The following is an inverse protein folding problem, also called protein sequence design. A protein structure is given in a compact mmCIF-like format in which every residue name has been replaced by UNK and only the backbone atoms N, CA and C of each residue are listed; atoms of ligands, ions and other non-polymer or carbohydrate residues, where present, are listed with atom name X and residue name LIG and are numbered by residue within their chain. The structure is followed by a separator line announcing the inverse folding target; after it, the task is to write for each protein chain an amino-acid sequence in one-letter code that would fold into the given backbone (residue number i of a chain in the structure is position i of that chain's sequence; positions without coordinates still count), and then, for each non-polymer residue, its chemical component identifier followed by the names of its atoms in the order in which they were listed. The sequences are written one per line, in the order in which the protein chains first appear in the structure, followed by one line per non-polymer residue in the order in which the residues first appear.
data_IF_962710754547
#
_entry.id   IF_962710754547
#
_cell.length_a   1.000
_cell.length_b   1.000
_cell.length_c   1.000
_cell.angle_alpha   90.00
_cell.angle_beta   90.00
_cell.angle_gamma   90.00
#
_symmetry.space_group_name_H-M   'P 1'
#
loop_
_entity.id
_entity.type
_entity.pdbx_description
1 polymer ?
#
# COMPACT_ATOMS: atom_id res chain seq x y z
N UNK A 1 8.85 32.45 34.34
CA UNK A 1 7.92 31.46 34.82
C UNK A 1 7.26 31.33 33.42
N UNK A 2 6.99 29.81 32.79
CA UNK A 2 6.04 30.26 31.55
C UNK A 2 4.76 30.11 31.82
N UNK A 3 3.64 31.29 31.63
CA UNK A 3 2.28 31.85 32.34
C UNK A 3 1.48 30.69 31.70
N UNK A 4 1.43 29.84 32.67
CA UNK A 4 -0.09 28.93 32.63
C UNK A 4 -0.67 29.78 32.38
N UNK A 5 -1.42 29.65 30.36
CA UNK A 5 -2.64 29.88 30.57
C UNK A 5 -3.50 29.47 31.70
N UNK A 6 -4.81 29.78 31.91
CA UNK A 6 -5.70 29.35 32.94
C UNK A 6 -6.28 28.71 31.92
N UNK A 7 -7.05 27.17 32.19
CA UNK A 7 -7.67 25.71 32.07
C UNK A 7 -9.44 26.11 31.49
N UNK A 8 -9.95 26.54 32.58
CA UNK A 8 -10.85 28.19 32.00
C UNK A 8 -11.14 28.78 31.14
N UNK A 9 -9.94 29.47 30.40
CA UNK A 9 -9.98 30.17 29.41
C UNK A 9 -9.62 29.21 28.07
N UNK A 10 -9.05 28.20 28.23
CA UNK A 10 -8.94 26.92 27.47
C UNK A 10 -10.64 26.40 26.91
N UNK A 11 -11.22 25.71 28.09
CA UNK A 11 -12.35 25.03 27.76
C UNK A 11 -13.03 26.47 27.16
N UNK A 12 -13.22 28.23 27.37
CA UNK A 12 -13.99 28.49 26.83
C UNK A 12 -14.03 28.52 25.40
N UNK A 13 -12.53 28.79 24.98
CA UNK A 13 -11.60 29.12 23.75
C UNK A 13 -12.24 27.72 22.97
N UNK A 14 -11.96 26.35 23.36
CA UNK A 14 -12.36 25.41 22.36
C UNK A 14 -14.09 25.73 22.32
N UNK A 15 -14.93 25.71 23.44
CA UNK A 15 -16.20 26.08 23.16
C UNK A 15 -16.53 26.96 21.92
N UNK A 16 -16.21 28.31 22.28
CA UNK A 16 -15.84 29.00 21.22
C UNK A 16 -15.67 28.74 19.64
N UNK A 17 -14.63 28.17 19.67
CA UNK A 17 -14.17 28.08 18.39
C UNK A 17 -15.11 26.23 17.80
N UNK A 18 -16.38 25.84 18.32
CA UNK A 18 -16.80 24.35 18.11
C UNK A 18 -18.21 25.49 17.70
N UNK A 19 -18.39 26.86 18.12
CA UNK A 19 -19.59 27.52 17.96
C UNK A 19 -19.33 28.23 16.66
N UNK A 20 -18.36 28.70 16.38
CA UNK A 20 -17.71 29.41 15.16
C UNK A 20 -17.13 28.12 14.10
N UNK A 21 -17.71 27.35 14.33
CA UNK A 21 -17.52 26.16 12.97
C UNK A 21 -16.06 25.56 12.79
N UNK A 22 -15.00 25.46 14.20
CA UNK A 22 -14.06 24.71 14.22
C UNK A 22 -12.40 25.07 14.26
N UNK A 23 -12.60 26.59 14.14
CA UNK A 23 -11.41 27.55 14.77
C UNK A 23 -11.63 28.65 14.98
N UNK A 24 -10.74 29.26 15.17
CA UNK A 24 -10.97 30.49 15.98
C UNK A 24 -9.71 31.77 15.91
N UNK A 25 -10.14 33.27 15.40
CA UNK A 25 -10.09 34.50 15.45
C UNK A 25 -10.02 35.05 16.75
N UNK A 26 -9.09 36.25 16.90
CA UNK A 26 -9.60 37.20 18.09
C UNK A 26 -10.58 37.60 18.15
N UNK A 27 -11.45 38.21 16.68
CA UNK A 27 -12.77 38.20 16.51
C UNK A 27 -13.96 37.52 16.78
N UNK A 28 -13.50 36.13 16.07
CA UNK A 28 -14.83 34.87 16.87
C UNK A 28 -14.43 34.76 17.98
N UNK A 29 -13.24 34.52 18.85
CA UNK A 29 -13.30 34.27 20.20
C UNK A 29 -14.33 35.43 21.09
N UNK A 30 -13.81 37.00 20.60
CA UNK A 30 -15.06 37.79 21.55
C UNK A 30 -16.09 37.46 21.41
N UNK A 31 -16.75 37.42 20.08
CA UNK A 31 -17.97 37.06 19.49
C UNK A 31 -18.68 35.84 20.47
N UNK A 32 -18.41 34.88 20.26
CA UNK A 32 -18.64 33.83 20.75
C UNK A 32 -18.36 33.55 22.68
N UNK A 33 -17.44 33.98 23.16
CA UNK A 33 -16.85 34.11 24.16
C UNK A 33 -18.40 33.98 25.42
N UNK A 34 -18.07 33.50 26.34
CA UNK A 34 -19.31 34.66 27.81
C UNK A 34 -19.18 35.55 28.28
N UNK A 35 -19.39 36.59 27.60
CA UNK A 35 -19.09 38.21 27.95
C UNK A 35 -19.48 38.14 29.41
N UNK A 36 -19.84 37.18 30.57
CA UNK A 36 -20.34 37.68 31.68
C UNK A 36 -19.14 36.37 32.52
N UNK A 37 -18.41 35.72 32.06
CA UNK A 37 -17.20 35.13 32.56
C UNK A 37 -16.01 35.33 32.34
N UNK A 38 -15.43 35.44 30.67
CA UNK A 38 -14.41 35.71 30.66
C UNK A 38 -13.82 36.64 29.90
N UNK A 39 -13.11 37.55 29.84
CA UNK A 39 -12.42 38.96 29.28
C UNK A 39 -12.26 39.00 27.81
N UNK A 40 -12.27 40.21 27.39
CA UNK A 40 -11.55 40.46 25.93
C UNK A 40 -10.07 39.49 25.72
N UNK A 41 -10.37 38.64 24.25
CA UNK A 41 -8.72 38.61 24.26
C UNK A 41 -7.77 39.71 24.33
N UNK A 42 -7.71 41.02 23.76
CA UNK A 42 -6.74 42.31 24.59
C UNK A 42 -6.78 41.96 25.68
N UNK A 43 -7.67 42.39 26.73
CA UNK A 43 -7.38 42.38 27.78
C UNK A 43 -6.45 40.69 28.14
N UNK A 44 -6.74 39.63 27.68
CA UNK A 44 -5.92 38.53 28.29
C UNK A 44 -4.34 38.71 27.87
N UNK A 45 -4.48 39.23 26.33
CA UNK A 45 -3.15 38.58 26.01
C UNK A 45 -2.34 39.70 26.37
N UNK A 46 -3.10 41.09 26.84
CA UNK A 46 -1.60 42.34 27.73
C UNK A 46 -1.25 41.50 29.27
N UNK A 47 -2.63 40.89 29.97
CA UNK A 47 -2.05 40.56 31.24
C UNK A 47 -1.34 38.79 31.30
N UNK A 48 -0.83 38.32 30.01
CA UNK A 48 -0.12 37.07 30.20
C UNK A 48 0.74 36.94 29.27
N UNK A 49 0.92 38.10 27.80
CA UNK A 49 2.11 38.60 27.72
C UNK A 49 2.17 37.61 26.38
N UNK A 50 1.56 36.86 25.87
CA UNK A 50 0.93 36.16 24.99
C UNK A 50 0.25 36.51 23.73
N UNK A 51 1.24 35.89 22.45
CA UNK A 51 0.13 36.04 21.35
C UNK A 51 -0.92 35.32 20.82
N UNK A 52 -1.81 35.76 19.89
CA UNK A 52 -2.83 34.68 19.80
C UNK A 52 -2.51 33.31 19.25
N UNK A 53 -1.68 33.53 18.13
CA UNK A 53 -1.46 32.39 17.48
C UNK A 53 -0.43 31.06 18.77
N UNK A 54 0.31 31.46 19.54
CA UNK A 54 1.00 30.80 20.67
C UNK A 54 -0.54 30.33 21.34
N UNK A 55 -1.03 30.94 21.90
CA UNK A 55 -2.52 30.99 22.33
C UNK A 55 -3.28 29.49 21.94
N UNK A 56 -3.56 29.70 20.78
CA UNK A 56 -3.84 28.49 19.63
C UNK A 56 -3.42 27.40 19.69
N UNK A 57 -2.01 27.45 19.73
CA UNK A 57 -1.15 26.09 19.86
C UNK A 57 -0.99 25.19 21.36
N UNK A 58 -1.18 26.19 22.22
CA UNK A 58 -1.09 25.72 23.65
C UNK A 58 -2.75 25.19 24.29
N UNK A 59 -3.73 25.86 23.85
CA UNK A 59 -5.28 25.59 23.31
C UNK A 59 -5.50 24.03 22.67
N UNK A 60 -4.34 24.10 21.38
CA UNK A 60 -4.54 22.75 20.35
C UNK A 60 -5.60 23.19 19.66
N UNK A 61 -6.74 24.42 19.39
CA UNK A 61 -7.09 25.29 18.66
C UNK A 61 -6.68 25.75 17.39
N UNK A 62 -7.26 24.82 16.02
CA UNK A 62 -6.50 25.25 14.95
C UNK A 62 -6.72 26.53 14.60
N UNK A 63 -5.85 27.62 13.96
CA UNK A 63 -6.20 28.64 13.08
C UNK A 63 -6.76 28.54 12.04
N UNK A 64 -7.07 30.06 11.45
CA UNK A 64 -8.09 29.85 10.19
C UNK A 64 -7.20 29.15 9.00
N UNK A 65 -6.10 29.38 8.81
CA UNK A 65 -5.47 28.73 8.04
C UNK A 65 -5.05 27.29 8.45
N UNK A 66 -4.58 27.34 9.18
CA UNK A 66 -4.47 25.24 9.75
C UNK A 66 -6.05 24.58 9.46
N UNK A 67 -7.12 25.12 9.76
CA UNK A 67 -8.39 24.49 9.35
C UNK A 67 -8.87 24.76 7.87
N UNK A 68 -8.88 25.67 7.42
CA UNK A 68 -8.58 25.41 5.78
C UNK A 68 -7.69 24.48 5.31
N UNK A 69 -6.71 23.95 5.75
CA UNK A 69 -5.50 23.51 5.13
C UNK A 69 -5.85 21.87 5.47
N UNK A 70 -6.18 21.99 6.49
CA UNK A 70 -7.01 20.04 6.95
C UNK A 70 -8.31 19.96 6.66
N UNK A 71 -9.32 21.05 6.31
CA UNK A 71 -10.30 20.48 5.32
C UNK A 71 -10.30 19.88 4.30
N UNK A 72 -9.04 21.13 3.59
CA UNK A 72 -8.85 20.33 2.41
C UNK A 72 -7.93 19.72 2.17
N UNK A 73 -6.98 19.23 3.31
CA UNK A 73 -6.61 17.35 3.08
C UNK A 73 -7.98 16.39 2.99
N UNK A 74 -8.60 16.69 4.38
CA UNK A 74 -10.15 15.24 4.41
C UNK A 74 -10.83 15.44 2.91
N UNK A 75 -10.94 16.29 2.36
CA UNK A 75 -11.57 16.45 1.19
C UNK A 75 -10.36 15.37 -0.44
N UNK A 76 -9.28 16.10 -0.30
CA UNK A 76 -8.51 14.88 -0.98
C UNK A 76 -8.61 13.67 -0.66
N UNK A 77 -8.78 13.20 0.29
CA UNK A 77 -8.68 12.22 1.08
C UNK A 77 -9.98 11.31 0.45
N UNK A 78 -10.72 11.95 0.61
CA UNK A 78 -12.56 11.75 0.20
C UNK A 78 -12.56 11.14 -1.41
N UNK A 79 -11.67 12.44 -1.97
CA UNK A 79 -11.58 12.20 -4.08
C UNK A 79 -11.13 10.74 -4.15
N UNK A 80 -9.89 10.96 -3.97
CA UNK A 80 -8.68 9.70 -3.59
C UNK A 80 -9.52 8.64 -3.36
N UNK A 81 -10.40 8.58 -2.27
CA UNK A 81 -11.00 7.05 -1.55
C UNK A 81 -12.04 7.05 -3.03
N UNK A 82 -12.39 8.09 -3.03
CA UNK A 82 -13.83 7.64 -4.11
C UNK A 82 -13.09 7.53 -5.40
N UNK A 83 -12.07 7.81 -6.41
CA UNK A 83 -11.49 7.59 -7.71
C UNK A 83 -11.11 5.82 -7.60
N UNK A 84 -9.99 5.20 -6.00
CA UNK A 84 -9.96 4.04 -6.19
C UNK A 84 -11.00 3.18 -5.87
N UNK A 85 -12.26 3.56 -5.42
CA UNK A 85 -13.44 2.24 -5.16
C UNK A 85 -14.19 2.65 -6.92
N UNK A 86 -13.85 3.54 -7.99
CA UNK A 86 -14.44 3.42 -9.03
C UNK A 86 -13.44 3.15 -9.93
N UNK A 87 -11.91 3.36 -9.79
CA UNK A 87 -11.42 2.67 -10.92
C UNK A 87 -10.21 1.74 -10.36
N UNK A 88 -9.90 1.38 -9.34
CA UNK A 88 -9.22 0.13 -8.34
C UNK A 88 -7.92 1.11 -8.24
N UNK A 89 -7.13 2.63 -8.56
CA UNK A 89 -5.87 3.51 -8.49
C UNK A 89 -6.90 5.02 -8.50
N UNK A 90 -5.87 5.56 -8.14
CA UNK A 90 -5.74 7.10 -8.45
C UNK A 90 -5.08 7.39 -9.84
N UNK A 91 -5.24 8.29 -10.88
CA UNK A 91 -4.40 9.30 -11.59
C UNK A 91 -5.36 10.14 -12.04
N UNK A 92 -4.11 11.37 -12.48
CA UNK A 92 -4.65 12.85 -13.22
C UNK A 92 -5.81 13.17 -13.74
N UNK A 93 -5.75 12.25 -14.68
CA UNK A 93 -6.75 12.55 -15.66
C UNK A 93 -7.77 11.59 -15.37
N UNK A 94 -8.18 10.58 -14.85
CA UNK A 94 -9.41 10.32 -14.14
C UNK A 94 -9.80 11.11 -12.91
N UNK A 95 -8.95 12.17 -12.30
CA UNK A 95 -9.10 13.04 -10.63
C UNK A 95 -9.83 14.13 -12.01
N UNK A 96 -9.13 14.71 -13.24
CA UNK A 96 -9.18 16.13 -13.70
C UNK A 96 -11.20 15.51 -14.09
N UNK A 97 -11.01 14.44 -14.92
CA UNK A 97 -12.22 14.19 -15.73
C UNK A 97 -13.65 14.38 -14.70
N UNK A 98 -13.34 14.08 -13.40
CA UNK A 98 -14.15 13.92 -12.24
C UNK A 98 -14.38 14.99 -11.63
N UNK A 99 -13.50 16.60 -12.08
CA UNK A 99 -13.79 18.07 -11.64
C UNK A 99 -13.92 17.97 -10.34
N UNK A 100 -13.03 17.27 -9.80
CA UNK A 100 -12.85 17.45 -7.85
C UNK A 100 -11.79 18.84 -7.94
N UNK A 101 -12.42 19.30 -6.44
CA UNK A 101 -11.69 20.11 -6.09
C UNK A 101 -10.86 19.71 -4.55
N UNK A 102 -9.61 20.14 -4.02
CA UNK A 102 -8.87 20.98 -4.67
C UNK A 102 -8.50 20.21 -6.16
N UNK A 103 -7.56 21.36 -7.39
CA UNK A 103 -7.06 20.57 -8.46
C UNK A 103 -5.96 19.55 -8.09
N UNK A 104 -5.70 19.06 -9.18
CA UNK A 104 -4.13 18.41 -8.82
C UNK A 104 -3.13 18.59 -9.00
N UNK A 105 -2.92 19.67 -9.72
CA UNK A 105 -2.13 20.97 -9.54
C UNK A 105 -1.78 21.30 -7.49
N UNK A 106 -2.45 21.48 -8.02
CA UNK A 106 -2.78 22.35 -6.43
C UNK A 106 -2.14 21.22 -4.96
N UNK A 107 -2.82 19.85 -5.22
CA UNK A 107 -2.42 18.72 -4.20
C UNK A 107 -1.29 18.33 -4.36
N UNK A 108 -0.55 18.57 -5.72
CA UNK A 108 1.00 18.13 -5.55
C UNK A 108 1.93 18.90 -5.57
N UNK A 109 1.54 20.44 -5.35
CA UNK A 109 2.35 21.33 -5.09
C UNK A 109 2.27 21.71 -3.51
N UNK A 110 1.42 21.55 -2.84
CA UNK A 110 0.90 22.02 -1.38
C UNK A 110 0.75 20.48 -0.24
N UNK A 111 0.60 19.50 -1.00
CA UNK A 111 0.59 18.36 -0.03
C UNK A 111 1.40 17.02 -0.45
N UNK A 112 1.81 16.68 -1.70
CA UNK A 112 2.07 16.01 -2.92
C UNK A 112 1.57 14.66 -2.58
N UNK A 113 1.02 14.29 -4.27
CA UNK A 113 0.14 13.26 -4.36
C UNK A 113 0.40 11.99 -3.59
N UNK A 114 1.64 11.52 -3.92
CA UNK A 114 1.95 10.07 -3.06
C UNK A 114 1.52 10.37 -1.75
N UNK A 115 2.56 11.69 -1.13
CA UNK A 115 2.04 10.92 0.44
C UNK A 115 0.43 11.19 0.87
N UNK A 116 -0.19 12.07 0.16
CA UNK A 116 -2.02 11.88 0.35
C UNK A 116 -2.68 10.47 -0.21
N UNK A 117 -1.90 9.99 -1.24
CA UNK A 117 -2.29 8.87 -1.86
C UNK A 117 -2.17 7.57 -0.96
N UNK A 118 -0.62 7.73 -0.05
CA UNK A 118 -0.77 6.90 1.34
C UNK A 118 -1.60 6.81 2.84
N UNK A 119 -1.92 8.32 2.75
CA UNK A 119 -2.51 8.46 4.23
C UNK A 119 -4.10 8.17 3.35
N UNK A 120 -4.45 8.22 2.25
CA UNK A 120 -5.49 7.94 2.08
C UNK A 120 -5.81 6.23 1.76
N UNK A 121 -4.56 5.22 1.97
CA UNK A 121 -4.07 3.99 1.94
C UNK A 121 -4.88 3.42 0.27
N UNK A 122 -4.51 4.38 -0.84
CA UNK A 122 -4.82 3.98 -2.25
C UNK A 122 -4.10 3.76 -3.22
N UNK A 123 -4.45 2.88 -4.33
CA UNK A 123 -2.92 2.75 -5.79
C UNK A 123 -3.03 4.12 -6.61
N UNK A 124 -1.68 4.19 -6.37
CA UNK A 124 -1.44 5.44 -7.90
C UNK A 124 -1.45 4.57 -8.66
N UNK A 125 -1.12 5.61 -10.13
CA UNK A 125 -1.27 5.02 -11.39
C UNK A 125 0.50 5.16 -11.75
N UNK A 126 1.00 4.56 -11.90
CA UNK A 126 2.67 4.45 -11.85
C UNK A 126 2.97 4.72 -10.44
N UNK A 127 3.68 3.65 -9.83
CA UNK A 127 3.81 3.52 -8.29
C UNK A 127 5.41 3.51 -7.32
N UNK A 128 6.34 3.64 -8.40
CA UNK A 128 7.69 3.66 -8.08
C UNK A 128 8.37 4.74 -6.83
N UNK A 129 8.61 4.49 -6.05
CA UNK A 129 8.97 6.43 -5.07
C UNK A 129 10.82 5.60 -5.20
N UNK A 130 11.07 4.27 -4.96
CA UNK A 130 12.60 3.75 -4.74
C UNK A 130 12.47 2.11 -6.15
N UNK A 131 13.89 2.41 -5.99
CA UNK A 131 13.91 1.24 -7.10
C UNK A 131 14.01 -0.01 -6.20
N UNK A 132 14.25 -0.18 -4.76
CA UNK A 132 13.61 -1.58 -3.78
C UNK A 132 12.49 -2.27 -4.24
N UNK A 133 11.51 -1.04 -4.32
CA UNK A 133 10.24 -1.76 -4.04
C UNK A 133 9.90 -1.75 -5.43
N UNK A 134 10.77 -1.13 -6.86
CA UNK A 134 10.88 -1.67 -8.18
C UNK A 134 10.96 -3.26 -8.03
N UNK A 135 12.29 -3.02 -7.58
CA UNK A 135 12.93 -4.86 -7.70
C UNK A 135 12.31 -5.95 -6.71
N UNK A 136 11.47 -5.60 -5.62
CA UNK A 136 10.91 -6.64 -5.16
C UNK A 136 9.69 -7.01 -5.86
N UNK A 137 8.96 -5.77 -6.59
CA UNK A 137 7.82 -6.10 -7.38
C UNK A 137 7.88 -6.92 -8.60
N UNK A 138 9.21 -6.27 -9.42
CA UNK A 138 9.79 -7.40 -10.26
C UNK A 138 10.30 -8.89 -9.99
N UNK A 139 10.19 -9.08 -8.86
CA UNK A 139 10.54 -10.23 -8.43
C UNK A 139 8.98 -10.96 -8.38
N UNK A 140 8.85 -10.69 -7.53
CA UNK A 140 7.55 -11.17 -7.53
C UNK A 140 6.76 -11.36 -8.80
N UNK A 141 6.57 -10.73 -9.96
CA UNK A 141 6.01 -10.92 -11.08
C UNK A 141 6.74 -12.16 -11.61
N UNK A 142 7.66 -12.16 -11.80
CA UNK A 142 8.45 -13.31 -12.46
C UNK A 142 8.19 -14.18 -11.24
N UNK A 143 8.45 -14.39 -10.55
CA UNK A 143 8.12 -15.34 -9.71
C UNK A 143 6.41 -15.92 -9.92
N UNK A 144 5.31 -15.30 -10.47
CA UNK A 144 4.17 -15.26 -10.62
C UNK A 144 3.27 -15.61 -11.77
N UNK A 145 4.92 -15.37 -12.71
CA UNK A 145 5.33 -15.82 -14.18
C UNK A 145 5.94 -16.69 -14.28
N UNK A 146 6.21 -17.12 -13.43
CA UNK A 146 6.84 -19.09 -13.40
C UNK A 146 8.19 -19.22 -14.16
N UNK A 147 8.84 -18.59 -14.89
CA UNK A 147 9.48 -18.26 -15.50
C UNK A 147 10.83 -17.04 -16.53
N UNK A 148 11.60 -17.62 -16.25
CA UNK A 148 12.41 -16.09 -17.36
C UNK A 148 11.51 -15.68 -18.69
N UNK A 149 11.20 -14.56 -18.88
CA UNK A 149 11.02 -13.91 -20.32
C UNK A 149 11.62 -13.28 -20.74
N UNK A 150 11.19 -13.05 -22.06
CA UNK A 150 12.62 -12.06 -22.34
C UNK A 150 11.88 -10.52 -22.32
N UNK A 151 12.50 -9.46 -22.54
CA UNK A 151 12.12 -7.96 -22.25
C UNK A 151 10.69 -7.71 -22.90
N UNK A 152 10.71 -7.66 -24.15
CA UNK A 152 9.72 -7.80 -25.05
C UNK A 152 8.45 -8.51 -24.18
N UNK A 153 8.36 -10.01 -23.98
CA UNK A 153 7.24 -10.59 -23.72
C UNK A 153 7.02 -10.13 -22.36
N UNK A 154 7.59 -9.72 -21.88
CA UNK A 154 7.43 -8.86 -20.23
C UNK A 154 6.66 -7.55 -20.24
N UNK A 155 6.60 -6.85 -20.95
CA UNK A 155 6.51 -5.93 -21.79
C UNK A 155 4.88 -5.96 -22.33
N UNK A 156 4.90 -6.46 -23.58
CA UNK A 156 3.77 -7.07 -23.41
C UNK A 156 2.36 -8.14 -22.97
N UNK A 157 2.76 -8.62 -21.81
CA UNK A 157 2.30 -8.77 -21.13
C UNK A 157 1.89 -7.94 -19.84
N UNK A 158 2.37 -7.01 -19.38
CA UNK A 158 1.87 -5.16 -19.00
C UNK A 158 2.26 -5.73 -17.64
N UNK A 159 2.98 -6.82 -16.80
CA UNK A 159 3.68 -7.03 -15.53
C UNK A 159 4.11 -5.55 -15.01
N UNK A 160 4.64 -6.06 -13.69
CA UNK A 160 4.83 -4.57 -12.93
C UNK A 160 6.25 -4.81 -11.70
N UNK A 161 7.44 -4.11 -12.11
CA UNK A 161 7.33 -2.47 -12.63
C UNK A 161 7.33 -2.59 -14.05
N UNK A 162 6.53 -1.58 -15.03
CA UNK A 162 6.36 -1.74 -16.54
C UNK A 162 8.18 -1.63 -16.70
N UNK A 163 8.65 -1.79 -18.29
CA UNK A 163 10.02 -1.38 -18.54
C UNK A 163 9.93 0.18 -18.68
N UNK A 164 8.50 0.82 -18.61
CA UNK A 164 9.21 2.84 -18.77
C UNK A 164 9.63 2.81 -17.31
N UNK A 165 8.54 2.34 -16.25
CA UNK A 165 9.08 2.25 -15.37
C UNK A 165 10.65 2.36 -14.42
N UNK A 166 11.17 1.01 -14.84
CA UNK A 166 12.76 0.93 -15.01
C UNK A 166 13.38 1.54 -15.40
N UNK A 167 13.23 2.58 -16.92
CA UNK A 167 14.23 2.87 -17.02
C UNK A 167 13.77 4.71 -16.93
N UNK A 168 13.02 4.57 -16.30
CA UNK A 168 12.58 6.26 -15.69
C UNK A 168 13.43 6.24 -14.67
N UNK A 169 14.01 4.88 -13.98
CA UNK A 169 14.77 4.93 -12.91
C UNK A 169 16.60 4.97 -13.21
N UNK A 170 16.81 4.60 -14.63
CA UNK A 170 17.82 4.60 -15.11
C UNK A 170 18.04 2.86 -15.05
N UNK A 171 17.03 2.11 -14.96
CA UNK A 171 17.56 0.64 -14.79
C UNK A 171 17.37 -0.25 -15.63
N UNK A 172 18.56 -0.29 -16.46
CA UNK A 172 17.81 -1.33 -17.66
C UNK A 172 17.32 -2.51 -17.29
N UNK A 173 16.85 -3.60 -17.70
CA UNK A 173 16.01 -4.85 -17.70
C UNK A 173 17.08 -5.62 -17.02
N UNK A 174 17.88 -6.04 -18.21
CA UNK A 174 19.11 -6.89 -17.62
C UNK A 174 19.57 -6.57 -16.06
N UNK A 175 19.85 -4.80 -15.42
CA UNK A 175 20.43 -4.74 -14.11
C UNK A 175 19.33 -4.82 -13.15
N UNK A 176 18.09 -4.64 -13.63
CA UNK A 176 17.08 -5.41 -12.65
C UNK A 176 16.38 -6.94 -12.21
N UNK A 177 17.00 -7.45 -13.54
CA UNK A 177 16.67 -9.18 -12.90
C UNK A 177 17.91 -9.19 -12.49
N UNK A 178 19.34 -9.04 -12.29
CA UNK A 178 20.35 -9.32 -11.50
C UNK A 178 19.81 -9.12 -10.55
N UNK A 179 19.51 -7.23 -10.12
CA UNK A 179 19.42 -7.18 -8.39
C UNK A 179 17.33 -8.09 -8.33
N UNK A 180 17.16 -8.30 -8.67
CA UNK A 180 15.56 -9.37 -8.64
C UNK A 180 16.71 -11.11 -8.13
N UNK A 181 17.52 -10.81 -8.48
CA UNK A 181 18.25 -12.54 -8.24
C UNK A 181 18.35 -13.47 -9.49
N UNK A 182 17.96 -12.70 -10.91
CA UNK A 182 17.60 -13.40 -11.46
C UNK A 182 18.45 -13.58 -13.20
N UNK A 183 18.85 -14.46 -13.84
CA UNK A 183 19.77 -14.08 -14.88
C UNK A 183 18.84 -14.32 -15.87
N UNK A 184 18.53 -13.18 -16.30
CA UNK A 184 17.95 -12.27 -17.86
C UNK A 184 18.27 -13.24 -19.20
N UNK A 185 19.36 -13.71 -18.89
CA UNK A 185 20.00 -14.16 -20.46
C UNK A 185 19.26 -15.89 -20.67
N UNK A 186 19.17 -16.14 -19.67
CA UNK A 186 18.02 -18.08 -19.85
C UNK A 186 16.66 -17.60 -19.61
N UNK A 187 16.68 -17.41 -20.89
CA UNK A 187 14.54 -16.98 -20.91
C UNK A 187 14.33 -18.34 -21.42
N UNK A 188 13.19 -18.28 -20.46
CA UNK A 188 12.56 -19.77 -20.74
C UNK A 188 13.11 -20.41 -19.21
N UNK A 189 13.71 -20.45 -18.73
CA UNK A 189 14.47 -20.92 -17.21
C UNK A 189 13.11 -20.74 -16.18
N UNK A 190 12.31 -22.04 -15.33
CA UNK A 190 11.31 -21.83 -14.37
C UNK A 190 12.05 -21.05 -13.38
N UNK A 191 10.94 -20.87 -12.69
CA UNK A 191 11.23 -20.19 -10.67
C UNK A 191 10.76 -20.82 -9.71
N UNK A 192 10.63 -21.78 -9.71
CA UNK A 192 10.44 -22.65 -8.59
C UNK A 192 8.74 -22.16 -8.02
N UNK A 193 8.12 -23.04 -7.62
CA UNK A 193 6.43 -22.30 -7.35
C UNK A 193 6.27 -22.48 -5.54
N UNK A 194 7.54 -23.16 -4.87
CA UNK A 194 7.48 -23.03 -3.56
C UNK A 194 7.26 -21.52 -2.76
N UNK A 195 6.46 -21.95 -1.57
CA UNK A 195 6.29 -20.26 -0.94
C UNK A 195 7.73 -19.72 -0.85
N UNK A 196 7.75 -18.75 -1.01
CA UNK A 196 9.00 -17.63 -0.34
C UNK A 196 10.00 -18.51 -0.66
N UNK A 197 10.51 -19.15 -2.12
CA UNK A 197 11.75 -19.78 -3.26
C UNK A 197 11.68 -19.00 -4.19
N UNK A 198 12.62 -18.21 -4.68
CA UNK A 198 12.74 -17.17 -5.76
C UNK A 198 13.55 -18.04 -6.56
N UNK A 199 14.35 -19.38 -6.70
CA UNK A 199 15.49 -20.40 -6.87
C UNK A 199 14.63 -20.16 -8.82
N UNK A 200 15.90 -19.60 -9.76
CA UNK A 200 15.36 -19.80 -11.22
C UNK A 200 16.38 -21.53 -11.39
N UNK A 201 15.93 -22.13 -12.12
CA UNK A 201 16.28 -22.99 -12.58
C UNK A 201 16.11 -23.85 -13.83
N UNK A 202 16.87 -24.67 -14.69
CA UNK A 202 16.71 -24.97 -16.00
C UNK A 202 14.96 -25.38 -16.55
N UNK A 203 14.72 -24.82 -17.76
CA UNK A 203 13.56 -25.09 -18.20
C UNK A 203 13.03 -27.14 -18.33
N UNK A 204 12.42 -27.32 -17.55
CA UNK A 204 11.67 -28.29 -17.34
C UNK A 204 10.36 -28.56 -16.82
N UNK A 205 9.85 -29.74 -17.22
CA UNK A 205 8.29 -29.80 -16.49
C UNK A 205 7.87 -29.45 -14.89
N UNK A 206 9.30 -29.97 -14.28
CA UNK A 206 9.35 -29.46 -12.39
C UNK A 206 8.85 -28.36 -12.27
N UNK A 207 7.57 -28.19 -11.24
CA UNK A 207 7.03 -26.93 -10.51
C UNK A 207 8.22 -26.78 -9.49
N UNK A 208 8.97 -26.91 -9.02
CA UNK A 208 9.46 -27.05 -7.69
C UNK A 208 11.45 -26.99 -8.08
N UNK A 209 12.36 -26.31 -7.63
CA UNK A 209 13.39 -26.54 -7.71
C UNK A 209 13.90 -28.17 -6.40
N UNK A 210 15.28 -28.35 -6.94
CA UNK A 210 15.40 -29.98 -6.11
C UNK A 210 15.53 -29.72 -4.76
N UNK A 211 15.48 -29.07 -4.38
CA UNK A 211 15.87 -28.37 -2.91
C UNK A 211 14.07 -28.33 -2.04
N UNK A 212 14.02 -27.74 -3.02
CA UNK A 212 11.81 -27.92 -2.56
C UNK A 212 11.38 -28.84 -3.05
N UNK A 213 11.54 -29.80 -3.71
CA UNK A 213 11.24 -30.94 -4.07
C UNK A 213 11.24 -31.24 -3.58
N UNK A 214 12.29 -31.99 -2.62
CA UNK A 214 12.52 -32.96 -1.75
C UNK A 214 11.65 -32.50 -0.74
N UNK A 215 11.93 -31.36 -0.50
CA UNK A 215 11.44 -30.67 1.11
C UNK A 215 9.86 -31.08 0.54
N UNK A 216 9.01 -30.82 -0.56
CA UNK A 216 7.34 -31.53 -0.38
C UNK A 216 7.75 -32.72 -0.45
N UNK A 217 8.25 -33.53 -0.93
CA UNK A 217 8.81 -35.13 -0.96
C UNK A 217 8.23 -35.59 0.52
N UNK A 218 9.38 -35.07 1.19
CA UNK A 218 9.15 -35.47 2.41
C UNK A 218 8.57 -34.98 3.36
N UNK A 219 7.37 -34.02 3.10
CA UNK A 219 6.12 -33.27 4.06
C UNK A 219 5.00 -34.38 3.20
N UNK A 220 4.95 -34.90 2.09
CA UNK A 220 4.03 -35.81 1.75
C UNK A 220 4.24 -36.63 2.41
N UNK A 221 5.70 -37.39 2.39
CA UNK A 221 5.85 -38.57 2.83
C UNK A 221 5.60 -38.75 4.34
N UNK A 222 5.59 -37.82 5.47
CA UNK A 222 5.23 -37.28 6.89
C UNK A 222 3.67 -37.59 6.82
N UNK A 223 2.76 -37.06 6.14
CA UNK A 223 1.75 -37.06 6.37
C UNK A 223 0.98 -38.29 5.87
N UNK A 224 1.47 -39.39 4.44
CA UNK A 224 1.57 -40.55 4.28
C UNK A 224 1.34 -41.55 6.04
N UNK A 225 2.53 -41.36 6.45
CA UNK A 225 2.87 -42.01 7.53
C UNK A 225 2.33 -41.90 8.69
N UNK A 226 1.45 -40.75 8.72
CA UNK A 226 0.46 -40.58 10.02
C UNK A 226 -1.05 -40.47 9.49
N UNK A 227 -1.66 -41.12 8.14
CA UNK A 227 -2.73 -41.09 7.32
C UNK A 227 -3.15 -42.57 8.06
N UNK A 228 -4.73 -42.55 8.85
CA UNK A 228 -5.67 -43.09 8.71
C UNK A 228 -5.51 -44.46 7.00
N UNK A 229 -5.61 -45.90 7.50
CA UNK A 229 -6.04 -47.09 6.24
C UNK A 229 -7.31 -46.44 5.29
N UNK A 230 -8.35 -45.76 6.55
CA UNK A 230 -9.48 -45.65 5.37
C UNK A 230 -8.85 -43.98 4.26
N UNK A 231 -8.65 -43.42 5.19
CA UNK A 231 -8.09 -42.08 4.79
C UNK A 231 -7.14 -42.09 2.68
N UNK A 232 -6.19 -43.28 3.44
CA UNK A 232 -5.40 -43.50 2.33
C UNK A 232 -6.22 -44.11 1.62
N UNK A 233 -7.17 -45.04 1.84
CA UNK A 233 -7.79 -45.61 0.90
C UNK A 233 -8.52 -44.74 -0.36
N UNK A 234 -9.19 -43.54 0.30
CA UNK A 234 -9.70 -42.63 -0.22
C UNK A 234 -9.16 -41.94 -1.35
N UNK A 235 -7.74 -40.88 -0.92
CA UNK A 235 -6.69 -40.65 -1.11
C UNK A 235 -6.52 -41.72 -2.83
N UNK A 236 -5.74 -42.82 -2.40
CA UNK A 236 -5.50 -43.72 -3.53
C UNK A 236 -6.81 -43.95 -5.08
N UNK A 237 -8.29 -43.79 -4.11
CA UNK A 237 -9.30 -43.55 -5.31
C UNK A 237 -9.43 -42.51 -5.87
N UNK A 238 -8.97 -41.49 -5.24
CA UNK A 238 -8.92 -39.98 -5.77
C UNK A 238 -7.83 -39.94 -7.34
N UNK A 239 -6.43 -40.45 -6.68
CA UNK A 239 -5.57 -39.81 -7.70
C UNK A 239 -5.77 -41.34 -8.98
N UNK A 240 -6.82 -42.61 -8.37
CA UNK A 240 -6.78 -43.39 -9.92
C UNK A 240 -7.96 -42.39 -10.72
N UNK A 241 -9.05 -41.84 -10.03
CA UNK A 241 -10.20 -41.49 -10.91
C UNK A 241 -9.48 -40.02 -11.60
N UNK A 242 -8.49 -39.45 -11.07
CA UNK A 242 -7.76 -38.42 -11.75
C UNK A 242 -6.94 -38.68 -12.83
N UNK A 243 -6.32 -39.76 -13.15
CA UNK A 243 -5.61 -40.72 -14.33
C UNK A 243 -4.02 -39.85 -13.59
N UNK A 244 -3.66 -39.88 -12.21
CA UNK A 244 -2.82 -39.39 -12.30
C UNK A 244 -1.60 -40.76 -12.13
N UNK A 245 -2.21 -42.01 -11.92
CA UNK A 245 -1.45 -43.11 -11.59
C UNK A 245 -0.54 -43.15 -13.22
N UNK A 246 0.90 -43.92 -12.48
CA UNK A 246 1.24 -44.50 -13.66
C UNK A 246 0.66 -45.80 -14.32
N UNK A 247 0.69 -45.78 -15.64
CA UNK A 247 -1.04 -46.92 -16.85
C UNK A 247 0.04 -48.48 -16.26
N UNK A 248 1.09 -48.59 -16.21
CA UNK A 248 2.48 -49.31 -16.28
C UNK A 248 2.17 -50.03 -15.16
N UNK A 249 2.34 -49.14 -13.99
CA UNK A 249 1.79 -49.65 -12.04
C UNK A 249 0.70 -50.38 -11.99
N UNK A 250 -0.11 -49.59 -12.46
CA UNK A 250 -1.87 -50.22 -12.71
C UNK A 250 -1.99 -52.28 -13.55
N UNK A 251 -1.28 -51.40 -14.62
CA UNK A 251 -1.07 -52.79 -15.54
C UNK A 251 -0.66 -54.02 -14.70
N UNK A 252 0.14 -53.77 -13.64
CA UNK A 252 1.30 -54.62 -13.25
C UNK A 252 0.06 -54.92 -11.76
N UNK A 253 -0.66 -54.36 -11.51
CA UNK A 253 -1.57 -54.46 -9.75
C UNK A 253 -2.91 -55.02 -10.05
N UNK A 254 -3.09 -54.90 -11.41
CA UNK A 254 -4.15 -55.62 -11.84
C UNK A 254 -3.87 -56.82 -12.40
N UNK A 255 -2.83 -57.37 -12.55
CA UNK A 255 -2.29 -59.19 -12.93
C UNK A 255 -1.67 -59.51 -11.54
N UNK A 256 -2.01 -58.25 -10.22
CA UNK A 256 -2.00 -59.35 -9.23
C UNK A 256 -3.13 -59.86 -8.61
#
# INVERSE_FOLDING_TARGET
MPNKVEDSFIEEAKKAAKQAGGYLTADLFDQFRDKKKTVAWDTYSRKNKITFRDFLKIAKIPSKDEYKLNKTKIQIIQNFKLLNITYGYIDKKSYEEQKYTPSWEYISDRFGIEKMACIAEVKLKNKYIDIDTMISDLKISIKELGYIPTRQQYDELKLKPSIKSLKSKNLSWRNAMIQAEYNSTRVGDKICQYDRCYVQFEASEKLFCDTCEKKVKSEINKLIDSMSLKDAQSLLRELINEGNVDHKLLDEIRKR
#
